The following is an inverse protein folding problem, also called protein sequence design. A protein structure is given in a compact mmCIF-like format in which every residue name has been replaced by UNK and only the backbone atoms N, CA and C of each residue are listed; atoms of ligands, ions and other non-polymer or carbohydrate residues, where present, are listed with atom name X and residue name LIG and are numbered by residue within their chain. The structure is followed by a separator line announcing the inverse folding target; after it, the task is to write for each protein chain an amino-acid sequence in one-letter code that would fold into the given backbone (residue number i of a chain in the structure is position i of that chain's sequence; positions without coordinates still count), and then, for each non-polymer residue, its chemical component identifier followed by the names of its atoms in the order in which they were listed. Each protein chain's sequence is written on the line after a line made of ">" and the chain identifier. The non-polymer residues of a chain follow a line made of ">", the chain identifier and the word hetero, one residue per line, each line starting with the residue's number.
data_IF_747779144258
#
_entry.id   IF_747779144258
#
_cell.length_a   1.000
_cell.length_b   1.000
_cell.length_c   1.000
_cell.angle_alpha   90.00
_cell.angle_beta   90.00
_cell.angle_gamma   90.00
#
_symmetry.space_group_name_H-M   'P 1'
#
loop_
_entity.id
_entity.type
_entity.pdbx_description
1 polymer ?
#
# COMPACT_ATOMS: atom_id res chain seq x y z
N UNK A 1 14.81 24.39 10.65
CA UNK A 1 14.39 22.67 10.35
C UNK A 1 12.98 22.93 10.04
N UNK A 2 13.35 22.21 8.70
CA UNK A 2 12.12 22.06 7.96
C UNK A 2 11.31 20.35 7.87
N UNK A 3 10.95 20.21 8.96
CA UNK A 3 9.97 19.57 9.24
C UNK A 3 8.93 18.36 7.80
N UNK A 4 9.44 18.08 7.07
CA UNK A 4 9.14 17.70 6.12
C UNK A 4 7.63 16.71 6.48
N UNK A 5 6.48 17.15 6.27
CA UNK A 5 5.42 16.31 6.42
C UNK A 5 5.30 15.16 5.52
N UNK A 6 5.43 13.96 6.71
CA UNK A 6 5.03 12.91 6.05
C UNK A 6 3.34 12.68 5.71
N UNK A 7 3.45 12.36 4.38
CA UNK A 7 1.51 11.72 4.22
C UNK A 7 1.43 10.03 4.07
N UNK A 8 0.61 9.88 4.25
CA UNK A 8 0.32 8.29 4.14
C UNK A 8 -0.74 7.98 3.41
N UNK A 9 0.21 7.00 2.51
CA UNK A 9 -1.02 6.35 1.29
C UNK A 9 -1.13 4.72 1.57
N UNK A 10 -2.36 4.20 1.15
CA UNK A 10 -2.86 2.76 0.75
C UNK A 10 -2.15 3.13 -0.61
N UNK A 11 -1.60 1.50 -1.31
CA UNK A 11 -1.68 1.43 -2.21
C UNK A 11 -2.18 0.03 -2.25
N UNK A 12 -3.08 0.09 -3.50
CA UNK A 12 -3.99 -1.46 -3.52
C UNK A 12 -3.54 -2.07 -4.93
N UNK A 13 -3.08 -3.05 -5.17
CA UNK A 13 -2.15 -4.05 -6.52
C UNK A 13 -3.93 -4.77 -6.50
N UNK A 14 -3.66 -4.92 -8.54
CA UNK A 14 -4.68 -5.59 -8.94
C UNK A 14 -3.72 -6.34 -10.33
N UNK A 15 -3.76 -7.51 -9.87
CA UNK A 15 -3.60 -8.20 -11.16
C UNK A 15 -3.73 -9.66 -11.14
N UNK A 16 -3.99 -10.04 -12.40
CA UNK A 16 -4.73 -11.92 -12.54
C UNK A 16 -3.63 -12.34 -11.38
N UNK A 17 -4.08 -13.09 -10.32
CA UNK A 17 -2.90 -13.98 -9.17
C UNK A 17 -3.14 -14.89 -9.73
N UNK A 18 -1.56 -15.06 -9.98
CA UNK A 18 -1.95 -17.47 -10.71
C UNK A 18 -1.11 -18.09 -9.19
N UNK A 19 -2.11 -17.84 -8.34
CA UNK A 19 -1.66 -18.51 -7.02
C UNK A 19 -1.01 -17.78 -6.20
N UNK A 20 -1.46 -18.38 -4.80
CA UNK A 20 -0.99 -18.14 -3.73
C UNK A 20 0.90 -17.41 -3.69
N UNK A 21 1.35 -18.04 -4.67
CA UNK A 21 2.60 -17.58 -4.71
C UNK A 21 2.92 -16.11 -4.76
N UNK A 22 2.10 -15.32 -5.74
CA UNK A 22 2.51 -14.48 -6.15
C UNK A 22 1.95 -12.93 -5.40
N UNK A 23 0.93 -13.29 -4.35
CA UNK A 23 0.65 -12.72 -2.95
C UNK A 23 2.13 -12.99 -2.05
N UNK A 24 2.06 -13.99 -2.05
CA UNK A 24 3.70 -14.08 -1.02
C UNK A 24 4.62 -13.46 -1.88
N UNK A 25 5.02 -13.22 -2.60
CA UNK A 25 6.52 -12.40 -3.58
C UNK A 25 6.07 -10.91 -3.19
N UNK A 26 4.78 -10.42 -3.87
CA UNK A 26 4.41 -9.19 -3.57
C UNK A 26 4.40 -8.35 -2.55
N UNK A 27 3.63 -9.20 -1.34
CA UNK A 27 4.13 -8.80 0.47
C UNK A 27 5.75 -8.65 0.54
N UNK A 28 5.97 -10.09 0.44
CA UNK A 28 7.60 -9.70 0.72
C UNK A 28 8.78 -8.69 0.29
N UNK A 29 8.77 -8.59 -1.31
CA UNK A 29 9.07 -7.44 -1.79
C UNK A 29 8.39 -5.96 -0.91
N UNK A 30 7.15 -5.94 -1.20
CA UNK A 30 6.73 -4.31 -0.39
C UNK A 30 7.25 -4.59 1.19
N UNK A 31 7.10 -5.32 1.71
CA UNK A 31 7.87 -5.22 3.54
C UNK A 31 8.48 -4.78 3.24
N UNK A 32 10.10 -5.49 1.94
CA UNK A 32 11.40 -4.96 2.20
C UNK A 32 11.23 -3.45 2.06
N UNK A 33 10.82 -2.90 1.28
CA UNK A 33 10.45 -1.57 1.01
C UNK A 33 9.92 -0.29 1.80
N UNK A 34 9.51 -0.98 2.93
CA UNK A 34 8.68 -0.31 4.11
C UNK A 34 7.69 0.00 3.77
N UNK A 35 6.81 -0.76 3.45
CA UNK A 35 5.68 -0.87 2.78
C UNK A 35 5.08 -1.51 4.17
N UNK A 36 3.94 -1.65 5.05
CA UNK A 36 3.05 -1.84 5.71
C UNK A 36 1.78 -2.56 5.27
N UNK A 37 1.13 -3.74 5.99
CA UNK A 37 -0.06 -4.47 5.79
C UNK A 37 -0.90 -3.65 6.63
N UNK A 38 -0.63 -3.03 7.56
CA UNK A 38 -1.56 -2.27 8.89
C UNK A 38 -1.38 -0.64 8.68
N UNK A 39 -2.45 0.35 9.35
CA UNK A 39 -2.23 1.17 9.57
C UNK A 39 -2.94 1.60 11.60
N UNK A 40 -2.25 2.26 11.71
CA UNK A 40 -2.65 2.70 13.41
C UNK A 40 -3.80 4.08 13.11
N UNK A 41 -4.99 4.41 13.19
CA UNK A 41 -5.75 5.31 13.16
C UNK A 41 -5.54 6.31 14.12
N UNK A 42 -6.02 7.92 14.46
CA UNK A 42 -5.94 8.42 15.19
C UNK A 42 -6.28 8.89 16.52
N UNK A 43 -7.31 7.59 16.63
CA UNK A 43 -7.63 6.92 17.84
C UNK A 43 -6.74 5.72 18.45
N UNK A 44 -5.67 5.40 17.96
CA UNK A 44 -4.68 4.10 18.44
C UNK A 44 -5.29 3.07 18.11
N UNK A 45 -6.41 2.72 16.80
CA UNK A 45 -6.64 1.45 16.46
C UNK A 45 -6.17 1.10 15.60
N UNK A 46 -5.75 -0.14 15.70
CA UNK A 46 -4.99 -0.82 14.80
C UNK A 46 -5.61 -1.41 13.22
N UNK A 47 -5.85 -1.41 11.97
CA UNK A 47 -6.65 -1.59 10.91
C UNK A 47 -5.39 -2.28 10.40
N UNK A 48 -5.82 -3.76 10.05
CA UNK A 48 -5.28 -4.74 9.06
C UNK A 48 -5.75 -4.14 7.49
N UNK A 49 -5.03 -3.94 6.39
CA UNK A 49 -5.91 -3.97 5.16
C UNK A 49 -6.02 -4.50 4.64
N UNK A 50 -6.86 -4.68 3.40
CA UNK A 50 -6.97 -5.82 2.58
C UNK A 50 -5.43 -6.16 1.90
N UNK A 51 -5.57 -7.93 1.51
CA UNK A 51 -4.63 -8.80 1.21
C UNK A 51 -3.79 -8.41 -0.18
N UNK A 52 -4.36 -7.53 -0.95
CA UNK A 52 -3.57 -6.59 -1.95
C UNK A 52 -3.18 -5.21 -1.72
N UNK A 53 -3.70 -4.61 -0.33
CA UNK A 53 -3.61 -3.23 0.05
C UNK A 53 -1.87 -3.34 0.83
N UNK A 54 -1.56 -2.16 0.83
CA UNK A 54 -0.39 -1.72 1.96
C UNK A 54 -0.37 -0.70 1.74
N UNK A 55 0.15 0.05 3.16
CA UNK A 55 0.09 1.49 3.43
C UNK A 55 1.64 1.56 2.99
N UNK A 56 2.25 2.91 2.72
CA UNK A 56 3.74 3.98 2.84
C UNK A 56 3.31 4.83 3.34
N UNK A 57 4.16 5.26 4.58
CA UNK A 57 4.54 6.27 5.23
C UNK A 57 5.74 7.00 4.63
N UNK A 58 5.40 8.43 4.30
CA UNK A 58 6.97 8.75 3.12
C UNK A 58 6.77 10.08 2.99
N UNK A 59 7.20 11.29 2.39
CA UNK A 59 7.67 12.55 1.98
C UNK A 59 7.51 12.56 0.65
N UNK A 60 7.53 11.78 -0.04
CA UNK A 60 6.86 11.59 -1.06
C UNK A 60 5.41 11.96 -1.67
N UNK A 61 5.32 12.11 -2.85
CA UNK A 61 3.27 12.57 -3.39
C UNK A 61 3.38 11.50 -4.25
N UNK A 62 1.76 11.66 -3.93
CA UNK A 62 1.32 9.98 -4.25
C UNK A 62 1.33 9.36 -6.22
N UNK A 63 1.94 10.75 -6.77
CA UNK A 63 2.15 10.45 -8.12
C UNK A 63 3.57 9.06 -8.40
N UNK A 64 4.48 9.97 -7.21
CA UNK A 64 6.00 9.23 -6.98
C UNK A 64 5.63 7.96 -6.17
N UNK A 65 4.81 7.79 -5.48
CA UNK A 65 4.44 6.65 -4.99
C UNK A 65 4.01 5.41 -5.41
N UNK A 66 2.76 5.99 -6.62
CA UNK A 66 1.99 4.96 -7.79
C UNK A 66 3.10 4.49 -8.46
N UNK A 67 4.74 5.51 -9.01
CA UNK A 67 5.19 4.79 -9.64
C UNK A 67 5.96 3.95 -8.80
N UNK A 68 6.72 3.96 -7.66
CA UNK A 68 7.20 2.68 -6.86
C UNK A 68 6.73 1.70 -6.63
N UNK A 69 5.21 1.94 -5.84
CA UNK A 69 4.58 0.63 -6.21
C UNK A 69 4.54 -0.07 -7.27
N UNK A 70 4.21 0.88 -8.57
CA UNK A 70 3.95 -0.27 -9.68
C UNK A 70 5.50 -0.99 -10.01
N UNK A 71 6.62 -0.18 -9.71
CA UNK A 71 8.04 -0.72 -10.14
C UNK A 71 8.25 -2.03 -9.51
N UNK A 72 8.03 -2.16 -8.10
CA UNK A 72 7.88 -3.02 -7.04
C UNK A 72 7.18 -4.07 -7.07
N UNK A 73 5.68 -3.65 -7.73
CA UNK A 73 4.95 -4.44 -8.05
C UNK A 73 5.39 -5.80 -9.59
N UNK A 74 5.94 -4.83 -10.25
CA UNK A 74 6.25 -5.20 -11.48
C UNK A 74 7.57 -6.54 -10.94
N UNK A 75 8.67 -6.00 -10.76
CA UNK A 75 10.06 -6.56 -9.83
C UNK A 75 9.58 -7.78 -9.44
N UNK A 76 8.55 -8.28 -8.09
CA UNK A 76 7.82 -9.18 -7.69
C UNK A 76 7.37 -9.92 -8.35
N UNK A 77 5.90 -9.59 -9.44
CA UNK A 77 5.40 -10.57 -9.98
C UNK A 77 5.86 -10.51 -11.26
N UNK A 78 7.09 -10.04 -12.01
CA UNK A 78 6.94 -10.27 -13.11
C UNK A 78 6.35 -9.77 -14.60
N UNK A 79 5.49 -9.59 -13.93
CA UNK A 79 3.73 -8.06 -14.67
C UNK A 79 4.26 -6.90 -14.07
N UNK A 80 3.72 -5.86 -15.14
CA UNK A 80 3.23 -4.95 -14.64
C UNK A 80 1.53 -5.32 -14.08
N UNK A 81 1.53 -4.74 -12.65
CA UNK A 81 0.23 -4.59 -11.75
C UNK A 81 -0.46 -3.60 -12.10
N UNK A 82 -1.64 -3.07 -12.24
CA UNK A 82 -2.61 -2.02 -12.23
C UNK A 82 -2.41 -1.73 -10.68
N UNK A 83 -2.57 -0.50 -10.24
CA UNK A 83 -1.91 0.58 -8.87
C UNK A 83 -2.89 1.03 -8.81
N UNK A 84 -3.89 0.98 -7.61
CA UNK A 84 -4.51 2.15 -7.18
C UNK A 84 -4.25 2.53 -5.84
N UNK A 85 -4.06 3.81 -5.53
CA UNK A 85 -4.01 4.41 -4.80
C UNK A 85 -4.85 5.72 -3.72
N UNK A 86 -4.93 6.04 -2.66
CA UNK A 86 -5.87 6.87 -1.76
C UNK A 86 -4.30 7.55 -0.45
N UNK A 87 -5.38 7.94 0.22
CA UNK A 87 -4.76 8.35 1.09
C UNK A 87 -4.86 7.49 2.34
N UNK A 88 -4.52 6.96 3.84
CA UNK A 88 -4.81 6.52 4.46
C UNK A 88 -5.95 6.35 5.15
N UNK A 89 -6.68 7.35 5.25
CA UNK A 89 -7.83 8.32 6.29
C UNK A 89 -8.88 7.96 4.89
N UNK A 90 -9.03 7.79 4.00
CA UNK A 90 -9.91 7.63 2.98
C UNK A 90 -9.88 6.06 2.86
N UNK A 91 -8.93 5.44 2.77
CA UNK A 91 -9.47 3.50 2.74
C UNK A 91 -9.88 3.13 4.17
N UNK A 92 -9.47 4.08 5.63
CA UNK A 92 -9.81 3.92 6.66
C UNK A 92 -11.43 4.52 6.98
N UNK A 93 -12.02 5.15 6.04
CA UNK A 93 -12.81 5.78 5.98
C UNK A 93 -14.33 4.98 5.17
N UNK A 94 -13.72 4.01 4.24
CA UNK A 94 -14.14 3.16 3.03
C UNK A 94 -14.45 1.98 4.23
N UNK A 95 -13.47 1.19 4.83
CA UNK A 95 -13.58 0.48 5.58
C UNK A 95 -14.89 0.14 6.57
N UNK A 96 -14.86 1.34 7.37
CA UNK A 96 -15.87 1.57 8.13
C UNK A 96 -17.23 1.18 7.90
N UNK A 97 -17.52 1.53 5.93
CA UNK A 97 -18.85 2.44 5.54
C UNK A 97 -19.63 0.67 5.47
N UNK A 98 -18.48 -0.65 4.88
CA UNK A 98 -18.86 -1.98 4.74
C UNK A 98 -19.40 -2.61 5.87
N UNK A 99 -19.17 -2.15 7.18
CA UNK A 99 -19.06 -2.65 8.53
C UNK A 99 -20.75 -2.64 9.14
#
# INVERSE_FOLDING_TARGET
>A
MSQSATSCFVVTFRYQEEGLTDLAKLTGQLTREGFVTSVTDENGVHHELGSNSFAFITVLDQEDVQRLAQGFGQLALGKQPEVAICSCKDYLQRLHTDT
#
